data_IF_685787737613
#
_entry.id   IF_685787737613
#
_cell.length_a   1.000
_cell.length_b   1.000
_cell.length_c   1.000
_cell.angle_alpha   90.00
_cell.angle_beta   90.00
_cell.angle_gamma   90.00
#
_symmetry.space_group_name_H-M   'P 1'
#
loop_
_entity.id
_entity.type
_entity.pdbx_description
1 polymer ?
#
# COMPACT_ATOMS: atom_id res chain seq x y z
N UNK A 1 9.28 -11.84 -3.42
CA UNK A 1 9.83 -10.87 -3.87
C UNK A 1 10.99 -9.88 -3.38
N UNK A 2 11.31 -9.48 -3.99
CA UNK A 2 12.77 -8.99 -3.19
C UNK A 2 12.45 -7.65 -2.35
N UNK A 3 13.55 -7.26 -1.18
CA UNK A 3 12.34 -6.13 -0.23
C UNK A 3 13.02 -5.35 -0.96
N UNK A 4 12.18 -4.44 -1.45
CA UNK A 4 11.72 -3.38 -2.23
C UNK A 4 12.29 -2.47 -0.98
N UNK A 5 13.33 -1.82 -0.86
CA UNK A 5 13.61 -0.71 0.39
C UNK A 5 12.86 1.16 -0.63
N UNK A 6 12.79 1.84 0.43
CA UNK A 6 12.63 3.47 -0.19
C UNK A 6 13.49 3.84 -1.46
N UNK A 7 14.67 3.54 -0.84
CA UNK A 7 15.58 3.78 -2.37
C UNK A 7 15.45 3.32 -3.73
N UNK A 8 14.95 1.96 -3.44
CA UNK A 8 14.89 1.07 -4.99
C UNK A 8 12.87 1.12 -5.16
N UNK A 9 11.95 2.15 -4.65
CA UNK A 9 11.03 2.50 -4.94
C UNK A 9 10.72 3.61 -5.90
N UNK A 10 11.80 4.65 -5.28
CA UNK A 10 12.58 5.75 -5.76
C UNK A 10 13.45 5.46 -7.46
N UNK A 11 14.02 4.69 -6.55
CA UNK A 11 15.03 4.05 -8.40
C UNK A 11 13.94 3.66 -9.77
N UNK A 12 12.89 3.04 -8.61
CA UNK A 12 11.87 1.87 -9.87
C UNK A 12 10.99 3.21 -10.69
N UNK A 13 10.44 4.17 -9.31
CA UNK A 13 9.91 5.79 -10.28
C UNK A 13 10.65 6.24 -11.38
N UNK A 14 12.32 6.36 -11.08
CA UNK A 14 13.24 7.16 -11.70
C UNK A 14 12.90 6.37 -13.15
N UNK A 15 13.32 5.02 -13.47
CA UNK A 15 13.05 4.02 -14.10
C UNK A 15 11.90 4.74 -15.10
N UNK A 16 10.95 3.86 -14.41
CA UNK A 16 9.24 4.14 -14.98
C UNK A 16 9.43 5.73 -15.81
N UNK A 17 9.71 6.76 -15.24
CA UNK A 17 9.80 8.13 -15.93
C UNK A 17 10.77 8.19 -17.15
N UNK A 18 11.87 7.65 -16.95
CA UNK A 18 12.71 7.60 -18.17
C UNK A 18 12.64 6.78 -19.57
N UNK A 19 11.79 5.12 -19.18
CA UNK A 19 11.36 4.66 -19.98
C UNK A 19 10.05 5.35 -20.44
N UNK A 20 9.09 5.43 -20.02
CA UNK A 20 8.01 6.37 -20.43
C UNK A 20 8.10 7.51 -21.64
N UNK A 21 9.54 8.42 -21.13
CA UNK A 21 9.91 9.41 -21.62
C UNK A 21 10.25 8.95 -23.00
N UNK A 22 11.44 8.46 -23.07
CA UNK A 22 12.20 7.49 -23.91
C UNK A 22 10.97 6.91 -25.50
N UNK A 23 10.34 6.53 -24.77
CA UNK A 23 9.15 6.11 -25.42
C UNK A 23 8.23 6.72 -26.33
N UNK A 24 7.90 8.13 -25.65
CA UNK A 24 7.37 9.33 -26.31
C UNK A 24 8.09 9.67 -27.19
N UNK A 25 9.42 10.26 -26.92
CA UNK A 25 10.67 10.41 -28.09
C UNK A 25 10.94 9.30 -29.20
N UNK A 26 10.54 8.10 -28.77
CA UNK A 26 10.71 7.38 -29.72
C UNK A 26 9.58 7.41 -31.21
N UNK A 27 7.75 7.38 -30.16
CA UNK A 27 6.72 8.08 -31.22
C UNK A 27 6.61 8.95 -31.62
N UNK A 28 7.14 10.22 -31.17
CA UNK A 28 7.42 11.58 -31.67
C UNK A 28 8.00 11.57 -32.74
N UNK A 29 9.65 10.73 -32.73
CA UNK A 29 10.84 10.90 -33.93
C UNK A 29 9.86 9.97 -35.17
N UNK A 30 9.26 8.62 -34.76
CA UNK A 30 8.59 8.03 -36.02
C UNK A 30 7.21 8.66 -36.82
N UNK A 31 7.03 9.25 -35.76
CA UNK A 31 5.65 10.27 -36.52
C UNK A 31 6.11 11.89 -37.06
N UNK A 32 7.51 12.26 -36.71
CA UNK A 32 8.05 13.17 -37.54
C UNK A 32 9.22 12.87 -38.74
N UNK A 33 9.43 11.50 -38.78
CA UNK A 33 10.58 10.99 -39.05
C UNK A 33 10.20 11.37 -41.07
N UNK A 34 10.57 11.68 -41.83
CA UNK A 34 10.21 12.12 -43.50
C UNK A 34 10.07 10.88 -44.22
N UNK A 35 10.39 9.85 -43.25
CA UNK A 35 10.11 8.46 -44.01
C UNK A 35 8.93 7.73 -43.43
N UNK A 36 8.50 7.91 -42.82
CA UNK A 36 7.34 7.16 -41.60
C UNK A 36 6.15 7.89 -41.82
N UNK A 37 6.23 9.39 -41.88
CA UNK A 37 5.23 10.28 -41.68
C UNK A 37 4.21 10.41 -42.68
N UNK A 38 4.68 10.05 -44.51
CA UNK A 38 3.63 9.72 -45.46
C UNK A 38 2.75 8.45 -45.18
N UNK A 39 3.41 7.18 -44.63
CA UNK A 39 2.77 6.21 -43.92
C UNK A 39 1.72 6.90 -43.39
N UNK A 40 2.07 7.34 -41.95
CA UNK A 40 1.15 7.79 -40.96
C UNK A 40 0.01 8.43 -41.01
N UNK A 41 0.03 9.44 -42.55
CA UNK A 41 -0.73 10.62 -43.04
C UNK A 41 -2.09 9.55 -43.22
N UNK A 42 -1.97 8.82 -44.03
CA UNK A 42 -2.84 7.50 -44.40
C UNK A 42 -3.81 7.71 -43.50
N UNK A 43 -3.40 7.43 -42.60
CA UNK A 43 -4.81 7.16 -41.33
C UNK A 43 -4.88 8.50 -40.24
N UNK A 44 -4.50 9.81 -41.05
CA UNK A 44 -4.97 10.81 -40.69
C UNK A 44 -6.76 10.76 -39.97
N UNK A 45 -7.16 11.52 -39.11
CA UNK A 45 -8.65 11.77 -38.68
C UNK A 45 -9.26 10.00 -38.45
N UNK A 46 -8.94 9.15 -38.82
CA UNK A 46 -9.18 7.70 -38.35
C UNK A 46 -9.42 7.30 -36.84
N UNK A 47 -8.10 7.58 -36.18
CA UNK A 47 -8.01 7.74 -35.00
C UNK A 47 -8.52 8.51 -34.10
N UNK A 48 -8.74 10.00 -34.47
CA UNK A 48 -9.59 10.93 -33.68
C UNK A 48 -10.81 10.62 -32.50
N UNK A 49 -11.58 10.14 -33.39
CA UNK A 49 -13.13 9.53 -32.72
C UNK A 49 -12.96 8.49 -31.37
N UNK A 50 -11.69 7.79 -31.67
CA UNK A 50 -11.87 6.66 -30.81
C UNK A 50 -10.39 7.05 -29.40
N UNK A 51 -10.02 8.28 -29.52
CA UNK A 51 -8.94 8.67 -28.47
C UNK A 51 -9.86 8.58 -27.23
N UNK A 52 -11.15 8.79 -27.03
CA UNK A 52 -11.75 8.68 -25.92
C UNK A 52 -11.61 7.24 -24.84
N UNK A 53 -11.93 6.24 -25.71
CA UNK A 53 -11.54 5.17 -25.23
C UNK A 53 -10.43 4.31 -24.41
N UNK A 54 -9.36 4.62 -25.31
CA UNK A 54 -8.26 4.44 -24.12
C UNK A 54 -7.90 5.39 -22.86
N UNK A 55 -8.06 6.56 -23.01
CA UNK A 55 -7.95 7.51 -22.21
C UNK A 55 -8.96 7.23 -21.03
N UNK A 56 -10.51 7.29 -20.89
CA UNK A 56 -11.15 6.36 -20.38
C UNK A 56 -11.25 5.52 -19.47
N UNK A 57 -10.78 4.14 -20.53
CA UNK A 57 -10.40 2.96 -19.75
C UNK A 57 -9.11 3.10 -19.00
N UNK A 58 -7.93 3.74 -19.27
CA UNK A 58 -6.81 3.97 -18.40
C UNK A 58 -7.18 5.08 -17.20
N UNK A 59 -8.07 5.80 -17.48
CA UNK A 59 -8.26 6.72 -15.88
C UNK A 59 -9.41 5.96 -14.79
N UNK A 60 -10.09 5.14 -15.45
CA UNK A 60 -10.62 3.92 -14.56
C UNK A 60 -10.35 2.98 -14.02
N UNK A 61 -9.10 2.30 -14.79
CA UNK A 61 -8.55 1.41 -14.42
C UNK A 61 -7.19 2.07 -13.30
N UNK A 62 -6.79 2.89 -13.53
CA UNK A 62 -6.09 4.12 -13.08
C UNK A 62 -6.59 4.69 -11.05
N UNK A 63 -7.57 4.69 -11.44
CA UNK A 63 -8.61 5.01 -10.11
C UNK A 63 -8.81 3.41 -9.51
N UNK A 64 -9.19 2.60 -10.20
CA UNK A 64 -9.67 1.16 -9.54
C UNK A 64 -8.30 1.02 -8.69
N UNK A 65 -7.45 0.82 -9.18
CA UNK A 65 -5.74 0.40 -8.82
C UNK A 65 -5.63 1.45 -7.68
N UNK A 66 -5.59 2.54 -7.62
CA UNK A 66 -5.03 3.74 -6.35
C UNK A 66 -6.27 3.53 -5.46
N UNK A 67 -7.68 3.49 -5.84
CA UNK A 67 -8.46 2.73 -4.95
C UNK A 67 -8.13 1.74 -3.48
N UNK A 68 -7.68 0.56 -4.44
CA UNK A 68 -7.50 -0.53 -3.96
C UNK A 68 -6.11 -0.52 -2.86
N UNK A 69 -5.06 0.30 -3.57
CA UNK A 69 -3.88 0.74 -2.44
C UNK A 69 -4.39 1.42 -1.52
N UNK A 70 -5.08 2.38 -1.81
CA UNK A 70 -5.49 3.58 -0.70
C UNK A 70 -6.62 2.30 0.68
N UNK A 71 -7.28 1.62 0.45
CA UNK A 71 -8.23 0.53 1.04
C UNK A 71 -7.07 -0.32 2.05
N UNK A 72 -6.12 -1.01 1.21
CA UNK A 72 -5.50 -1.68 1.73
C UNK A 72 -4.13 -0.50 2.45
N UNK A 73 -4.38 0.51 2.38
CA UNK A 73 -3.42 0.93 3.46
C UNK A 73 -4.63 1.89 4.78
N UNK A 74 -5.35 1.97 4.63
CA UNK A 74 -6.48 2.24 5.57
C UNK A 74 -6.73 1.33 6.66
N UNK A 75 -6.75 -0.61 5.73
CA UNK A 75 -6.95 -1.06 6.72
C UNK A 75 -6.25 -1.97 7.87
N UNK A 76 -4.91 -1.40 7.01
CA UNK A 76 -3.36 -2.20 7.76
C UNK A 76 -3.61 -1.01 9.38
N UNK A 77 -3.68 0.63 8.98
CA UNK A 77 -3.59 1.47 9.97
C UNK A 77 -4.62 1.59 10.93
N UNK A 78 -6.07 1.06 10.56
CA UNK A 78 -6.92 0.80 11.54
C UNK A 78 -6.97 -0.06 12.25
N UNK A 79 -5.83 -1.07 11.29
CA UNK A 79 -5.66 -2.36 12.13
C UNK A 79 -4.39 -1.82 12.99
N UNK A 80 -3.68 -1.60 13.42
CA UNK A 80 -2.55 -0.94 14.57
C UNK A 80 -3.35 -0.31 15.37
N UNK A 81 -4.40 0.84 14.80
CA UNK A 81 -5.00 1.52 16.08
C UNK A 81 -5.98 0.55 16.85
N UNK A 82 -6.32 -0.22 16.19
CA UNK A 82 -7.37 -1.31 17.08
C UNK A 82 -6.27 -1.92 17.87
N UNK A 83 -5.29 -2.33 17.05
CA UNK A 83 -4.42 -3.53 18.09
C UNK A 83 -4.35 -2.59 19.19
N UNK A 84 -3.64 -1.35 19.49
CA UNK A 84 -3.27 -0.41 20.11
C UNK A 84 -4.22 -0.24 21.54
N UNK A 85 -5.22 -0.05 20.93
CA UNK A 85 -6.69 0.50 21.67
C UNK A 85 -6.77 -0.58 22.74
N UNK A 86 -6.67 -2.23 21.89
CA UNK A 86 -6.86 -3.03 22.81
C UNK A 86 -5.97 -3.29 23.72
N UNK A 87 -5.14 -2.90 23.83
CA UNK A 87 -3.33 -3.41 24.30
C UNK A 87 -3.77 -2.29 25.19
N UNK A 88 -4.49 -0.97 25.84
CA UNK A 88 -4.80 0.33 26.30
C UNK A 88 -5.45 -0.48 27.30
N UNK A 89 -6.46 -0.91 26.44
CA UNK A 89 -7.73 -1.48 27.31
C UNK A 89 -7.55 -2.71 28.67
N UNK A 90 -6.41 -3.63 28.16
CA UNK A 90 -6.28 -4.78 28.69
C UNK A 90 -5.87 -4.38 30.43
N UNK A 91 -4.44 -3.21 30.00
CA UNK A 91 -3.76 -2.89 30.97
C UNK A 91 -4.71 -2.11 31.91
N UNK A 92 -5.49 -0.90 31.23
CA UNK A 92 -6.57 -0.55 32.24
C UNK A 92 -7.01 -1.01 33.11
N UNK A 93 -7.72 -1.96 32.42
CA UNK A 93 -8.64 -3.34 33.41
C UNK A 93 -7.30 -3.69 34.23
N UNK A 94 -6.02 -4.18 33.77
CA UNK A 94 -5.31 -4.70 34.87
C UNK A 94 -4.91 -3.90 36.30
N UNK A 95 -4.91 -2.50 35.66
CA UNK A 95 -4.44 -1.09 36.89
C UNK A 95 -5.52 -1.38 37.59
N UNK A 96 -7.07 -1.04 37.59
CA UNK A 96 -7.74 -0.48 37.91
C UNK A 96 -8.96 -1.62 38.63
N UNK A 97 -9.09 -2.82 38.07
CA UNK A 97 -9.65 -3.81 38.53
C UNK A 97 -8.89 -4.62 40.31
N UNK A 98 -9.00 -4.43 41.02
CA UNK A 98 -8.64 -5.09 42.47
C UNK A 98 -7.93 -5.99 42.52
N UNK A 99 -9.17 -7.28 41.61
CA UNK A 99 -8.29 -8.68 41.67
C UNK A 99 -7.24 -8.87 40.80
N UNK A 100 -6.98 -8.11 40.00
CA UNK A 100 -6.27 -8.03 38.25
C UNK A 100 -4.79 -6.90 39.15
N UNK A 101 -4.82 -6.63 40.52
CA UNK A 101 -3.53 -5.67 40.55
C UNK A 101 -2.16 -6.60 40.87
N UNK A 102 -2.77 -7.83 41.38
CA UNK A 102 -0.90 -8.59 41.42
C UNK A 102 -1.15 -9.61 40.56
N UNK A 103 -2.21 -9.35 39.11
CA UNK A 103 -1.36 -10.29 38.13
C UNK A 103 -0.03 -9.62 37.25
N UNK A 104 0.08 -10.74 36.38
CA UNK A 104 1.66 -10.24 35.49
C UNK A 104 1.10 -9.27 34.30
N UNK A 105 -0.62 -9.36 34.09
CA UNK A 105 -1.39 -9.08 32.96
C UNK A 105 -0.89 -7.62 32.04
N UNK A 106 -0.48 -6.75 33.16
CA UNK A 106 -0.17 -5.06 32.44
C UNK A 106 0.80 -5.65 31.72
N UNK A 107 2.18 -6.29 32.66
CA UNK A 107 3.31 -5.77 32.65
C UNK A 107 3.67 -6.82 31.48
N UNK A 108 2.79 -8.21 31.16
CA UNK A 108 2.98 -9.16 29.82
C UNK A 108 2.27 -8.09 28.54
N UNK A 109 1.41 -7.49 28.97
CA UNK A 109 0.79 -6.86 27.84
C UNK A 109 1.79 -5.66 27.53
N UNK A 110 2.32 -5.45 28.38
CA UNK A 110 3.64 -3.84 27.94
C UNK A 110 4.59 -4.66 27.28
N UNK A 111 5.28 -5.70 27.80
CA UNK A 111 6.23 -6.59 27.03
C UNK A 111 5.98 -6.92 25.36
N UNK A 112 4.61 -7.24 25.22
CA UNK A 112 4.47 -7.59 23.87
C UNK A 112 4.14 -6.62 23.12
N UNK A 113 3.39 -5.22 23.64
CA UNK A 113 3.42 -4.19 22.46
C UNK A 113 5.23 -3.57 22.54
N UNK A 114 6.02 -3.51 23.11
CA UNK A 114 7.30 -3.38 23.23
C UNK A 114 8.01 -3.86 22.17
N UNK A 115 7.43 -5.31 22.26
CA UNK A 115 8.33 -6.29 21.25
C UNK A 115 7.56 -6.15 19.59
N UNK A 116 6.69 -5.23 19.54
CA UNK A 116 5.92 -5.08 18.23
C UNK A 116 7.13 -4.13 17.76
N UNK A 117 7.27 -3.31 18.66
CA UNK A 117 8.14 -1.68 17.82
C UNK A 117 9.71 -2.80 18.15
N UNK A 118 9.85 -3.03 18.86
CA UNK A 118 11.79 -3.73 18.82
C UNK A 118 12.03 -4.65 17.48
N UNK A 119 11.29 -5.58 17.70
CA UNK A 119 11.10 -7.22 16.58
C UNK A 119 10.46 -7.31 15.66
N UNK A 120 9.35 -7.16 15.77
CA UNK A 120 8.43 -7.49 15.10
C UNK A 120 8.18 -6.50 13.88
N UNK A 121 8.12 -5.25 13.98
CA UNK A 121 8.11 -4.12 13.39
C UNK A 121 9.34 -4.26 11.98
N UNK A 122 10.68 -4.04 12.78
CA UNK A 122 11.92 -4.40 11.57
C UNK A 122 11.59 -5.54 10.85
N UNK A 123 11.65 -6.81 11.37
CA UNK A 123 10.61 -8.53 10.46
C UNK A 123 9.66 -7.64 9.14
N UNK A 124 8.67 -7.33 9.50
CA UNK A 124 8.06 -6.59 8.96
C UNK A 124 8.41 -5.63 7.89
N UNK A 125 8.75 -4.97 7.89
CA UNK A 125 9.60 -4.46 7.04
C UNK A 125 11.07 -4.99 6.27
N UNK A 126 11.57 -5.98 6.62
CA UNK A 126 12.40 -6.74 5.85
C UNK A 126 11.60 -8.16 5.21
N UNK A 127 11.57 -8.77 5.88
CA UNK A 127 10.69 -9.90 5.54
C UNK A 127 9.76 -10.36 5.54
N UNK A 128 8.66 -9.32 5.65
CA UNK A 128 7.61 -9.48 6.20
C UNK A 128 6.96 -10.35 6.71
N UNK A 129 7.38 -11.19 7.60
CA UNK A 129 6.92 -12.02 8.32
C UNK A 129 6.71 -11.37 9.98
N UNK A 130 5.71 -12.10 10.77
CA UNK A 130 5.98 -11.95 11.95
C UNK A 130 7.20 -12.54 12.93
N UNK A 131 7.44 -11.76 13.92
CA UNK A 131 8.77 -12.08 14.82
C UNK A 131 8.33 -13.33 15.81
N UNK A 132 9.06 -14.28 15.52
CA UNK A 132 9.18 -15.46 16.23
C UNK A 132 8.83 -15.19 17.72
N UNK A 133 9.97 -13.99 18.35
CA UNK A 133 10.13 -13.74 19.40
C UNK A 133 8.96 -13.29 19.90
N UNK A 134 8.45 -12.05 19.00
CA UNK A 134 6.77 -11.27 19.32
C UNK A 134 5.96 -12.57 19.26
N UNK A 135 5.61 -13.72 19.02
CA UNK A 135 4.86 -15.11 18.42
C UNK A 135 4.55 -15.22 20.04
N UNK A 136 6.05 -15.22 20.79
CA UNK A 136 5.90 -16.14 21.90
C UNK A 136 5.59 -15.15 23.03
N UNK A 137 5.93 -13.85 23.16
CA UNK A 137 5.26 -12.87 23.93
C UNK A 137 3.87 -12.46 23.46
N UNK A 138 3.07 -12.66 22.37
CA UNK A 138 1.85 -12.66 22.32
C UNK A 138 1.17 -14.03 23.07
N UNK A 139 1.78 -15.46 23.27
CA UNK A 139 1.22 -16.22 23.48
C UNK A 139 1.53 -16.18 24.90
N UNK A 140 2.08 -15.69 25.59
CA UNK A 140 2.05 -15.65 27.10
C UNK A 140 1.25 -14.57 27.43
N UNK A 141 1.18 -13.29 26.70
CA UNK A 141 0.32 -12.35 26.91
C UNK A 141 -1.60 -13.11 26.83
N UNK A 142 -1.15 -13.81 26.02
CA UNK A 142 -2.67 -14.83 25.80
C UNK A 142 -3.14 -15.28 26.83
N UNK A 143 -2.06 -15.87 27.48
CA UNK A 143 -2.29 -17.12 28.80
C UNK A 143 -2.77 -16.12 30.26
N UNK A 144 -1.99 -15.33 30.06
CA UNK A 144 -2.25 -14.20 31.16
C UNK A 144 -3.66 -13.69 31.45
N UNK A 145 -4.12 -13.37 30.02
CA UNK A 145 -5.85 -12.16 29.82
C UNK A 145 -6.23 -13.87 30.36
N UNK A 146 -6.53 -15.00 30.01
CA UNK A 146 -7.83 -16.41 30.37
C UNK A 146 -7.07 -16.61 31.67
N UNK A 147 -6.10 -16.53 32.32
CA UNK A 147 -6.13 -16.49 33.71
C UNK A 147 -6.94 -15.42 34.36
N UNK A 148 -6.70 -14.48 34.25
CA UNK A 148 -7.41 -13.10 34.88
C UNK A 148 -8.91 -13.28 34.52
N UNK A 149 -9.49 -13.55 33.08
CA UNK A 149 -10.95 -13.75 32.97
C UNK A 149 -11.12 -15.12 33.86
N UNK A 150 -10.73 -15.46 33.98
CA UNK A 150 -11.24 -17.08 35.03
C UNK A 150 -10.94 -16.17 36.50
N UNK A 151 -10.55 -15.99 36.88
CA UNK A 151 -10.27 -15.22 38.02
C UNK A 151 -11.12 -14.28 38.32
N UNK A 152 -11.71 -13.72 37.42
CA UNK A 152 -13.04 -12.30 37.46
C UNK A 152 -14.40 -13.51 37.44
N UNK A 153 -14.66 -14.74 37.43
CA UNK A 153 -15.45 -15.62 37.62
C UNK A 153 -16.84 -15.06 36.61
N UNK A 154 -16.10 -14.89 35.21
CA UNK A 154 -17.57 -14.55 34.11
C UNK A 154 -18.06 -13.30 34.56
N UNK A 155 -17.91 -12.75 35.21
CA UNK A 155 -18.06 -11.20 35.59
C UNK A 155 -18.35 -10.33 34.60
N UNK A 156 -18.73 -8.98 34.45
CA UNK A 156 -18.54 -8.01 33.46
C UNK A 156 -17.26 -7.59 32.50
N UNK A 157 -16.08 -7.39 33.93
CA UNK A 157 -14.84 -7.22 33.84
C UNK A 157 -14.20 -8.27 32.83
N UNK A 158 -14.60 -9.54 33.27
CA UNK A 158 -13.93 -10.35 32.67
C UNK A 158 -14.40 -10.80 31.05
N UNK A 159 -15.79 -10.44 30.77
CA UNK A 159 -16.19 -10.12 29.31
C UNK A 159 -15.64 -8.74 28.78
N UNK A 160 -15.62 -7.73 29.25
CA UNK A 160 -14.22 -6.61 28.58
C UNK A 160 -13.42 -6.97 28.35
N UNK A 161 -12.51 -7.70 29.50
CA UNK A 161 -11.09 -8.44 29.10
C UNK A 161 -10.96 -9.09 27.76
N UNK A 162 -11.91 -9.78 28.03
CA UNK A 162 -12.02 -10.80 26.60
C UNK A 162 -12.22 -10.29 25.47
N UNK A 163 -13.42 -9.27 25.41
CA UNK A 163 -13.38 -8.12 24.23
C UNK A 163 -12.41 -7.38 23.30
N UNK A 164 -11.65 -7.31 24.96
CA UNK A 164 -10.77 -6.06 24.51
C UNK A 164 -9.55 -6.99 24.03
N UNK A 165 -8.82 -8.50 24.08
CA UNK A 165 -8.19 -9.09 23.86
C UNK A 165 -8.36 -9.77 22.53
N UNK A 166 -9.62 -9.91 22.07
CA UNK A 166 -10.47 -10.32 20.65
C UNK A 166 -9.93 -9.16 20.07
N UNK A 167 -10.13 -7.70 20.40
CA UNK A 167 -10.19 -6.74 19.69
C UNK A 167 -8.23 -7.02 19.06
N UNK A 168 -7.49 -7.04 20.07
CA UNK A 168 -5.73 -7.16 19.65
C UNK A 168 -5.91 -8.81 19.03
N UNK A 169 -6.03 -9.70 18.98
CA UNK A 169 -5.84 -11.31 18.41
C UNK A 169 -6.66 -10.46 17.15
N UNK A 170 -7.28 -10.47 16.70
CA UNK A 170 -8.13 -10.09 15.21
C UNK A 170 -7.60 -8.77 14.47
N UNK A 171 -6.80 -7.90 15.35
CA UNK A 171 -6.26 -6.65 14.97
C UNK A 171 -4.76 -7.19 13.99
N UNK A 172 -4.48 -7.97 15.11
CA UNK A 172 -3.10 -8.29 14.54
C UNK A 172 -3.19 -9.29 13.82
N UNK A 173 -4.15 -10.14 13.38
CA UNK A 173 -4.37 -11.06 12.43
C UNK A 173 -4.69 -9.70 10.90
N UNK A 174 -5.21 -9.39 10.84
CA UNK A 174 -5.39 -8.59 10.23
C UNK A 174 -3.85 -7.36 9.76
N UNK A 175 -3.59 -7.08 10.58
CA UNK A 175 -2.12 -6.41 10.57
C UNK A 175 -0.78 -7.22 9.58
N UNK A 176 -0.92 -8.50 10.18
CA UNK A 176 -0.03 -9.48 9.65
C UNK A 176 -0.51 -9.93 8.25
N UNK A 177 -1.67 -9.78 8.21
CA UNK A 177 -2.24 -10.36 6.96
C UNK A 177 -1.93 -9.14 5.53
N UNK A 178 -2.03 -8.21 6.01
CA UNK A 178 -1.97 -6.67 4.99
C UNK A 178 -0.18 -6.56 5.14
N UNK A 179 0.56 -7.74 4.98
CA UNK A 179 2.25 -7.13 5.06
C UNK A 179 2.73 -6.71 3.28
N UNK A 180 1.66 -7.21 2.89
CA UNK A 180 1.95 -7.28 1.26
C UNK A 180 0.64 -6.66 0.38
N UNK A 181 0.95 -6.08 -0.40
CA UNK A 181 -0.12 -5.69 -1.34
C UNK A 181 0.40 -6.48 -2.71
N UNK A 182 -1.09 -7.57 -3.27
CA UNK A 182 -0.43 -8.63 -3.94
C UNK A 182 -1.87 -7.76 -5.45
N UNK A 183 -0.51 -6.59 -6.14
CA UNK A 183 -1.12 -6.21 -7.24
C UNK A 183 -0.91 -7.53 -8.62
N UNK A 184 -2.09 -7.98 -8.86
CA UNK A 184 -1.93 -9.06 -10.26
C UNK A 184 -1.40 -8.32 -11.00
N UNK A 185 -0.38 -9.31 -11.71
CA UNK A 185 0.66 -8.51 -12.65
C UNK A 185 -0.35 -8.25 -14.19
N UNK A 186 -1.71 -8.94 -14.26
CA UNK A 186 -2.41 -8.25 -15.22
C UNK A 186 -2.76 -6.77 -15.39
N UNK A 187 -3.39 -6.36 -13.96
CA UNK A 187 -3.78 -5.22 -13.83
C UNK A 187 -2.34 -4.23 -14.11
N UNK A 188 -1.61 -4.09 -13.43
CA UNK A 188 -0.44 -3.10 -13.68
C UNK A 188 -0.37 -3.33 -15.62
N UNK A 189 -0.04 -4.48 -16.04
CA UNK A 189 -0.28 -4.81 -17.50
C UNK A 189 -0.79 -4.07 -18.33
N UNK A 190 -2.05 -3.79 -17.77
CA UNK A 190 -3.34 -3.12 -18.44
C UNK A 190 -3.10 -1.36 -18.21
N UNK A 191 -2.80 -1.23 -17.35
CA UNK A 191 -2.51 -0.19 -17.50
C UNK A 191 -1.26 0.38 -18.44
N UNK A 192 -0.20 0.09 -18.16
CA UNK A 192 0.68 0.24 -19.06
C UNK A 192 0.62 -0.19 -20.52
N UNK A 193 -0.60 -1.01 -21.15
CA UNK A 193 -0.82 -1.21 -22.28
C UNK A 193 -1.55 -0.08 -22.50
N UNK A 194 -2.51 0.59 -21.81
CA UNK A 194 -3.45 1.72 -21.70
C UNK A 194 -2.76 2.92 -22.40
N UNK A 195 -1.53 3.25 -20.95
CA UNK A 195 -0.75 4.29 -20.85
C UNK A 195 0.02 4.41 -22.58
N UNK A 196 0.60 3.23 -23.51
CA UNK A 196 1.28 2.95 -24.81
C UNK A 196 0.28 3.79 -25.53
N UNK A 197 -1.05 2.68 -25.76
CA UNK A 197 -2.12 3.27 -26.67
C UNK A 197 -2.45 4.61 -26.47
N UNK A 198 -2.66 5.41 -25.31
CA UNK A 198 -2.68 6.62 -24.94
C UNK A 198 -1.81 7.38 -26.26
N UNK A 199 -0.47 7.50 -25.64
CA UNK A 199 0.61 8.12 -26.20
C UNK A 199 0.39 7.89 -28.03
N UNK A 200 0.52 6.67 -28.29
CA UNK A 200 0.25 6.39 -29.72
C UNK A 200 -1.05 7.62 -30.80
N UNK A 201 -2.06 7.30 -29.89
CA UNK A 201 -3.74 8.27 -30.39
C UNK A 201 -3.52 9.36 -29.92
N UNK A 202 -2.49 9.96 -28.83
CA UNK A 202 -2.25 11.56 -29.35
C UNK A 202 -1.68 11.57 -30.53
N UNK A 203 -0.24 10.84 -31.06
CA UNK A 203 0.73 11.01 -31.39
C UNK A 203 -0.25 11.25 -33.17
N UNK A 204 -1.46 10.11 -33.33
CA UNK A 204 -1.99 10.55 -34.16
C UNK A 204 -2.62 11.80 -34.48
N UNK A 205 -3.33 12.21 -33.89
CA UNK A 205 -4.26 13.45 -33.09
C UNK A 205 -3.86 14.35 -33.95
N UNK A 206 -2.46 14.59 -33.45
CA UNK A 206 -1.05 15.79 -33.77
C UNK A 206 -0.73 15.73 -34.87
N UNK A 207 -0.38 14.57 -35.63
CA UNK A 207 0.15 14.22 -36.87
C UNK A 207 0.20 15.40 -37.99
N UNK A 208 -0.55 16.37 -38.24
CA UNK A 208 -0.41 17.07 -38.87
C UNK A 208 0.42 18.11 -38.53
N UNK A 209 0.50 18.75 -36.99
CA UNK A 209 1.40 19.90 -36.62
C UNK A 209 2.71 19.47 -35.77
N UNK A 210 3.32 19.10 -36.51
CA UNK A 210 4.71 18.74 -35.80
C UNK A 210 5.01 20.00 -34.61
N UNK A 211 4.58 21.26 -34.27
CA UNK A 211 5.18 21.66 -33.35
C UNK A 211 4.44 21.07 -32.11
N UNK A 212 2.70 20.95 -32.57
CA UNK A 212 1.91 20.67 -31.42
C UNK A 212 1.93 19.15 -30.68
N UNK A 213 2.24 18.48 -31.89
CA UNK A 213 2.72 17.19 -31.97
C UNK A 213 3.27 16.84 -30.41
N UNK A 214 4.86 17.52 -30.81
CA UNK A 214 5.77 17.36 -29.28
C UNK A 214 5.00 17.91 -28.28
N UNK A 215 4.59 19.21 -28.02
CA UNK A 215 3.62 19.47 -26.96
C UNK A 215 2.59 18.57 -26.52
N UNK A 216 1.66 18.11 -27.42
CA UNK A 216 0.87 17.14 -26.96
C UNK A 216 1.50 15.66 -26.47
N UNK A 217 2.71 15.39 -26.58
CA UNK A 217 3.45 13.87 -26.52
C UNK A 217 3.58 14.54 -24.95
N UNK A 218 4.42 15.63 -24.76
CA UNK A 218 4.84 15.85 -23.25
C UNK A 218 3.70 15.75 -22.21
N UNK A 219 2.54 16.49 -22.85
CA UNK A 219 1.59 16.62 -21.86
C UNK A 219 0.88 15.25 -21.26
N UNK A 220 0.79 14.56 -22.48
CA UNK A 220 0.19 12.59 -22.29
C UNK A 220 1.21 12.30 -21.47
N UNK A 221 2.42 12.32 -22.04
CA UNK A 221 3.50 11.92 -21.20
C UNK A 221 3.70 12.21 -19.63
N UNK A 222 3.28 13.28 -19.17
CA UNK A 222 3.06 13.96 -17.79
C UNK A 222 2.22 13.69 -16.81
N UNK A 223 0.78 13.24 -18.01
CA UNK A 223 -0.45 13.10 -17.50
C UNK A 223 -0.41 11.47 -17.14
N UNK A 224 0.13 10.47 -17.94
CA UNK A 224 0.17 9.33 -17.80
C UNK A 224 1.43 8.65 -16.79
N UNK A 225 2.23 9.69 -16.57
CA UNK A 225 2.96 8.66 -15.65
C UNK A 225 3.28 9.55 -14.14
N UNK A 226 1.76 10.85 -13.98
CA UNK A 226 1.65 10.73 -12.23
C UNK A 226 0.68 9.60 -11.90
N UNK A 227 -0.26 9.32 -12.52
CA UNK A 227 -1.08 8.00 -11.70
C UNK A 227 -0.12 6.39 -11.85
N UNK A 228 0.62 6.07 -12.50
CA UNK A 228 1.80 5.22 -12.29
C UNK A 228 2.75 5.47 -11.56
N UNK A 229 3.61 6.79 -11.13
CA UNK A 229 4.50 7.02 -10.48
C UNK A 229 3.63 6.88 -8.59
N UNK A 230 2.35 7.42 -8.40
CA UNK A 230 1.78 7.30 -7.48
C UNK A 230 1.40 5.75 -7.36
N UNK A 231 0.72 5.04 -8.02
CA UNK A 231 0.82 3.32 -7.69
C UNK A 231 2.57 2.83 -7.25
N UNK A 232 3.27 3.06 -8.40
CA UNK A 232 4.52 2.08 -7.98
C UNK A 232 5.55 2.82 -6.27
N UNK A 233 4.94 3.85 -5.76
CA UNK A 233 5.38 4.59 -4.82
C UNK A 233 4.51 3.70 -3.56
N UNK A 234 3.63 3.58 -4.10
CA UNK A 234 2.48 2.33 -3.32
C UNK A 234 2.77 0.96 -3.22
N UNK A 235 3.35 0.37 -3.83
CA UNK A 235 2.98 -0.76 -4.50
C UNK A 235 3.36 -1.77 -3.52
N UNK A 236 4.62 -1.14 -2.51
CA UNK A 236 5.20 -2.85 -1.88
C UNK A 236 4.57 -2.97 -0.86
N UNK A 237 4.17 -2.24 0.20
CA UNK A 237 4.08 -2.98 1.81
C UNK A 237 3.05 -1.39 1.93
N UNK A 238 2.00 -1.71 3.09
CA UNK A 238 1.89 -0.13 3.61
C UNK A 238 2.80 0.38 4.91
N UNK A 239 3.66 -1.16 5.32
CA UNK A 239 5.01 -0.17 6.52
C UNK A 239 6.13 -0.30 6.06
N UNK A 240 6.34 -0.10 4.57
CA UNK A 240 7.39 0.42 3.96
C UNK A 240 7.66 1.29 3.25
N UNK A 241 8.50 2.14 2.76
CA UNK A 241 8.95 2.93 1.38
C UNK A 241 8.57 4.12 2.12
N UNK A 242 7.96 5.19 0.92
CA UNK A 242 7.37 6.74 1.09
C UNK A 242 6.99 7.18 1.72
N UNK A 243 5.63 6.18 1.53
CA UNK A 243 4.63 6.37 2.49
C UNK A 243 4.00 4.95 3.09
N UNK A 244 4.12 5.50 4.54
CA UNK A 244 4.70 4.11 5.56
C UNK A 244 3.37 4.29 6.65
N UNK A 245 3.26 3.58 7.01
CA UNK A 245 2.50 4.14 8.35
C UNK A 245 3.60 3.20 9.79
N UNK A 246 2.83 4.41 10.67
CA UNK A 246 4.01 4.45 11.92
C UNK A 246 3.63 3.65 12.83
N UNK A 247 4.54 2.87 13.83
CA UNK A 247 4.35 2.41 14.79
C UNK A 247 4.30 2.97 16.25
N UNK A 248 4.30 4.56 15.69
CA UNK A 248 3.69 5.44 17.09
C UNK A 248 2.89 5.32 17.90
N UNK A 249 1.35 4.38 17.63
CA UNK A 249 0.72 4.08 18.27
C UNK A 249 1.12 2.82 19.48
N UNK A 250 2.29 2.22 19.19
CA UNK A 250 2.37 1.10 20.35
C UNK A 250 3.69 2.17 21.19
N UNK A 251 4.08 2.74 21.21
CA UNK A 251 5.30 3.51 22.09
C UNK A 251 4.19 4.12 22.63
N UNK A 252 3.02 4.61 23.08
CA UNK A 252 1.87 5.31 23.62
C UNK A 252 1.77 4.16 25.08
N UNK A 253 2.05 2.50 24.94
CA UNK A 253 1.45 1.67 25.58
C UNK A 253 3.22 1.48 26.31
N UNK A 254 4.37 1.87 26.28
CA UNK A 254 5.69 1.39 27.26
C UNK A 254 5.63 1.99 28.52
#
# INVERSE_FOLDING_TARGET
MPNINADDEITLVLIIIFVFSAIAVIISSIFLSSKTRPLMLQYEGVVAPFFGLPAVLFSLLSALMGTSIWENYNVAAQAIKSESQGLIQIISLADTVPELRDNNLANATRIYAKSIVEEEWQTLTSDRKDAAQTVEKFIAMRSDVFKAANELNNNAESKVLMNAFQTVNNARGIRLAHTTFDVHPLRLSGILLLALLLLITVAFIHILKPKSLVVAMSIATATVLVPICLITLTFSSPYVGVISISNKAYLLIQ
#
